data_IF_219823643983
#
_entry.id   IF_219823643983
#
_cell.length_a   1.000
_cell.length_b   1.000
_cell.length_c   1.000
_cell.angle_alpha   90.00
_cell.angle_beta   90.00
_cell.angle_gamma   90.00
#
_symmetry.space_group_name_H-M   'P 1'
#
loop_
_entity.id
_entity.type
_entity.pdbx_description
1 polymer ?
#
# COMPACT_ATOMS: atom_id res chain seq x y z
N UNK A 1 12.45 -3.12 -21.68
CA UNK A 1 11.55 -1.67 -21.43
C UNK A 1 11.34 -1.63 -20.28
N UNK A 2 11.70 -0.68 -19.72
CA UNK A 2 11.46 -0.08 -17.74
C UNK A 2 10.05 -0.17 -17.55
N UNK A 3 9.83 -1.27 -17.22
CA UNK A 3 8.03 -1.59 -16.50
C UNK A 3 8.02 -0.57 -15.46
N UNK A 4 6.87 -0.37 -15.21
CA UNK A 4 6.16 -0.25 -13.74
C UNK A 4 5.39 -0.91 -13.06
N UNK A 5 5.41 -1.12 -11.71
CA UNK A 5 4.73 -2.10 -10.98
C UNK A 5 3.95 -1.17 -9.68
N UNK A 6 2.98 -1.30 -9.42
CA UNK A 6 2.26 -0.65 -8.57
C UNK A 6 1.71 -1.99 -7.36
N UNK A 7 2.33 -2.37 -6.02
CA UNK A 7 2.14 -3.06 -5.41
C UNK A 7 1.18 -2.81 -4.14
N UNK A 8 0.75 -3.73 -3.78
CA UNK A 8 -0.42 -3.51 -2.52
C UNK A 8 0.10 -3.95 -1.15
N UNK A 9 -1.15 -3.81 -0.52
CA UNK A 9 -0.61 -3.71 1.02
C UNK A 9 -0.02 -5.04 1.64
N UNK A 10 1.11 -5.40 2.53
CA UNK A 10 1.53 -6.50 2.36
C UNK A 10 1.39 -6.62 4.01
N UNK A 11 1.45 -5.98 4.96
CA UNK A 11 0.45 -6.33 6.17
C UNK A 11 1.80 -7.97 6.87
N UNK A 12 3.52 -7.32 7.22
CA UNK A 12 4.22 -8.40 7.23
C UNK A 12 4.10 -9.90 6.69
N UNK A 13 3.70 -9.84 5.28
CA UNK A 13 3.70 -11.09 4.48
C UNK A 13 4.58 -11.12 3.51
N UNK A 14 5.92 -11.46 3.78
CA UNK A 14 7.03 -11.64 3.37
C UNK A 14 7.40 -12.77 2.47
N UNK A 15 7.08 -13.29 2.51
CA UNK A 15 7.02 -14.98 1.32
C UNK A 15 5.46 -14.29 0.47
N UNK A 16 4.29 -13.72 0.90
CA UNK A 16 3.52 -13.65 -0.60
C UNK A 16 4.42 -12.48 -1.30
N UNK A 17 5.22 -11.51 -0.54
CA UNK A 17 5.93 -10.27 -1.34
C UNK A 17 6.54 -10.66 -1.95
N UNK A 18 7.35 -12.01 -2.00
CA UNK A 18 8.69 -12.68 -2.66
C UNK A 18 7.93 -13.28 -3.68
N UNK A 19 6.98 -13.98 -3.26
CA UNK A 19 6.33 -14.49 -4.57
C UNK A 19 5.48 -13.51 -5.55
N UNK A 20 5.01 -12.40 -5.43
CA UNK A 20 4.73 -11.51 -6.49
C UNK A 20 5.54 -11.39 -7.33
N UNK A 21 7.12 -10.59 -6.07
CA UNK A 21 8.06 -10.14 -6.89
C UNK A 21 8.62 -11.17 -8.18
N UNK A 22 8.63 -12.17 -7.86
CA UNK A 22 9.54 -13.44 -8.44
C UNK A 22 8.57 -13.66 -9.94
N UNK A 23 6.84 -13.78 -9.64
CA UNK A 23 6.24 -13.67 -10.27
C UNK A 23 6.00 -12.30 -11.80
N UNK A 24 6.36 -11.40 -11.33
CA UNK A 24 6.61 -10.24 -11.53
C UNK A 24 7.72 -10.35 -12.35
N UNK A 25 8.82 -11.20 -12.27
CA UNK A 25 9.89 -11.07 -13.20
C UNK A 25 11.05 -9.54 -13.13
N UNK A 26 11.28 -9.52 -11.61
CA UNK A 26 11.55 -7.80 -11.48
C UNK A 26 12.82 -8.00 -11.75
N UNK A 27 13.33 -6.74 -12.94
CA UNK A 27 14.47 -6.24 -12.99
C UNK A 27 14.98 -5.04 -12.54
N UNK A 28 16.41 -5.08 -12.60
CA UNK A 28 17.48 -3.69 -12.02
C UNK A 28 16.36 -2.57 -12.68
N UNK A 29 16.22 -2.73 -14.05
CA UNK A 29 15.63 -1.68 -14.79
C UNK A 29 13.68 -1.06 -14.88
N UNK A 30 12.99 -2.08 -14.02
CA UNK A 30 12.42 -1.80 -13.11
C UNK A 30 11.50 -0.74 -12.44
N UNK A 31 10.71 -0.47 -12.40
CA UNK A 31 10.29 0.73 -10.66
C UNK A 31 9.30 0.26 -10.09
N UNK A 32 9.47 0.13 -8.83
CA UNK A 32 8.55 -0.68 -7.90
C UNK A 32 7.61 0.44 -6.84
N UNK A 33 5.87 0.47 -7.08
CA UNK A 33 5.29 1.21 -6.42
C UNK A 33 4.62 1.02 -5.55
N UNK A 34 5.08 0.65 -4.19
CA UNK A 34 4.74 0.63 -2.96
C UNK A 34 3.53 1.03 -2.36
N UNK A 35 2.08 0.42 -2.44
CA UNK A 35 1.25 1.56 -1.82
C UNK A 35 0.82 1.61 -0.05
N UNK A 36 1.75 0.83 0.76
CA UNK A 36 1.92 1.25 1.71
C UNK A 36 1.69 0.28 2.76
N UNK A 37 1.12 0.18 4.08
CA UNK A 37 0.76 -0.87 5.33
C UNK A 37 1.85 -1.79 4.97
N UNK A 38 2.90 -1.79 5.06
CA UNK A 38 4.16 -2.70 4.88
C UNK A 38 3.69 -3.81 6.17
N UNK A 39 3.29 -3.51 7.60
CA UNK A 39 3.79 -3.89 8.43
C UNK A 39 1.97 -4.41 9.41
N UNK A 40 2.04 -5.00 10.46
CA UNK A 40 1.28 -5.04 10.89
C UNK A 40 0.09 -6.59 10.01
N UNK A 41 -0.09 -7.64 10.93
CA UNK A 41 -0.78 -8.73 10.82
C UNK A 41 -0.33 -10.23 11.07
N UNK A 42 0.66 -10.09 9.44
CA UNK A 42 1.45 -11.73 9.70
C UNK A 42 3.10 -11.45 10.59
N UNK A 43 3.63 -12.58 10.57
CA UNK A 43 4.50 -12.46 11.32
C UNK A 43 6.37 -11.75 11.27
N UNK A 44 6.13 -11.13 9.96
CA UNK A 44 7.60 -10.85 8.95
C UNK A 44 7.49 -9.39 8.83
N UNK A 45 7.09 -8.17 9.83
CA UNK A 45 6.78 -7.42 9.47
C UNK A 45 8.32 -6.53 9.44
N UNK A 46 9.15 -6.75 10.36
CA UNK A 46 10.42 -6.54 10.12
C UNK A 46 11.79 -6.70 9.20
N UNK A 47 11.16 -7.60 8.65
CA UNK A 47 11.86 -8.37 7.35
C UNK A 47 11.15 -8.02 6.44
N UNK A 48 10.05 -7.88 6.23
CA UNK A 48 9.24 -6.85 5.36
C UNK A 48 10.24 -5.55 4.74
N UNK A 49 10.11 -4.61 5.72
CA UNK A 49 10.85 -3.32 5.75
C UNK A 49 12.22 -3.83 5.54
N UNK A 50 12.67 -4.80 6.21
CA UNK A 50 14.58 -4.88 5.64
C UNK A 50 14.41 -5.30 4.30
N UNK A 51 13.47 -6.14 3.70
CA UNK A 51 13.62 -6.25 2.02
C UNK A 51 13.25 -5.18 1.40
N UNK A 52 12.98 -4.33 1.70
CA UNK A 52 12.44 -3.00 1.09
C UNK A 52 13.27 -2.36 0.97
N UNK A 53 14.30 -1.80 1.95
CA UNK A 53 15.47 -1.15 2.49
C UNK A 53 16.62 -1.56 1.63
N UNK A 54 16.98 -3.28 1.49
CA UNK A 54 17.52 -4.01 0.31
C UNK A 54 17.22 -3.65 -1.06
N UNK A 55 16.17 -3.78 -1.57
CA UNK A 55 15.45 -3.20 -2.81
C UNK A 55 15.52 -1.93 -3.54
N UNK A 56 15.54 -1.13 -2.17
CA UNK A 56 15.54 0.46 -2.76
C UNK A 56 17.00 0.79 -3.00
N UNK A 57 18.09 -0.24 -2.87
CA UNK A 57 19.20 0.09 -2.87
C UNK A 57 19.84 -0.33 -4.43
N UNK A 58 19.04 -1.36 -5.07
CA UNK A 58 19.23 -1.72 -6.36
C UNK A 58 18.08 -1.46 -7.37
N UNK A 59 16.98 -1.10 -7.15
CA UNK A 59 15.88 -0.84 -7.77
C UNK A 59 15.27 0.83 -7.20
N UNK A 60 14.79 1.07 -8.71
CA UNK A 60 14.01 2.27 -8.14
C UNK A 60 12.61 1.93 -7.53
N UNK A 61 12.84 1.91 -6.19
CA UNK A 61 11.17 2.09 -5.59
C UNK A 61 10.65 2.86 -5.06
N UNK A 62 9.83 3.39 -4.70
CA UNK A 62 9.07 4.33 -4.12
C UNK A 62 7.90 3.62 -3.36
N UNK A 63 8.01 3.70 -1.73
CA UNK A 63 7.65 3.04 -0.75
C UNK A 63 6.49 4.18 -0.09
N UNK A 64 4.92 4.27 -0.36
CA UNK A 64 4.56 5.12 0.08
C UNK A 64 3.90 4.57 1.15
N UNK A 65 4.07 6.02 2.22
CA UNK A 65 3.85 5.65 3.43
C UNK A 65 1.93 5.52 4.04
N UNK A 66 1.80 4.06 4.68
CA UNK A 66 -0.06 3.56 4.89
C UNK A 66 0.12 4.15 6.88
N UNK A 67 -1.32 4.13 6.72
CA UNK A 67 -1.57 4.14 8.48
C UNK A 67 -0.50 3.33 9.09
N UNK A 68 -0.53 1.92 9.26
CA UNK A 68 -0.03 1.09 9.69
C UNK A 68 1.75 1.43 9.81
N UNK A 69 2.41 2.03 8.75
CA UNK A 69 3.75 2.16 8.80
C UNK A 69 3.81 3.62 9.78
N UNK A 70 2.69 4.45 9.88
CA UNK A 70 2.98 5.27 10.97
C UNK A 70 2.94 4.70 12.16
N UNK A 71 2.14 4.08 12.90
CA UNK A 71 1.99 3.45 13.83
C UNK A 71 3.54 2.80 14.46
N UNK A 72 3.64 1.79 13.43
CA UNK A 72 4.66 0.97 13.47
C UNK A 72 5.73 2.46 13.74
N UNK A 73 6.20 3.13 12.98
CA UNK A 73 7.42 3.69 12.89
C UNK A 73 7.06 4.82 14.79
N UNK A 74 5.39 5.83 15.00
CA UNK A 74 5.59 6.16 16.50
C UNK A 74 5.82 5.16 17.32
N UNK A 75 5.31 4.01 17.06
CA UNK A 75 6.15 2.85 18.49
C UNK A 75 7.33 2.64 18.24
N UNK A 76 8.35 2.58 17.14
CA UNK A 76 9.81 2.52 17.19
C UNK A 76 10.10 3.46 17.99
N UNK A 77 9.93 4.71 17.56
CA UNK A 77 10.38 5.70 18.12
C UNK A 77 10.41 6.39 19.16
N UNK A 78 9.06 5.68 20.11
CA UNK A 78 8.36 6.21 21.27
C UNK A 78 8.54 5.10 22.45
N UNK A 79 8.39 4.02 21.76
CA UNK A 79 8.34 2.99 22.62
C UNK A 79 6.59 2.61 23.72
N UNK A 80 6.08 3.82 22.99
CA UNK A 80 4.60 3.55 23.25
C UNK A 80 3.35 2.76 22.54
N UNK A 81 3.17 1.72 22.88
CA UNK A 81 1.81 1.01 22.45
C UNK A 81 1.03 1.25 22.41
N UNK A 82 0.32 1.78 21.05
CA UNK A 82 -1.32 2.36 21.33
C UNK A 82 -2.43 0.90 21.15
N UNK A 83 -3.59 0.74 22.50
CA UNK A 83 -3.97 -0.07 22.60
C UNK A 83 -4.90 -0.72 20.77
N UNK A 84 -5.26 0.24 20.50
CA UNK A 84 -5.82 0.24 19.27
C UNK A 84 -4.64 -1.08 18.21
N UNK A 85 -4.15 0.11 18.35
CA UNK A 85 -2.77 -0.75 17.26
C UNK A 85 -2.17 -1.84 17.34
N UNK A 86 -2.06 -2.13 18.64
CA UNK A 86 -1.85 -3.46 19.34
C UNK A 86 -2.75 -4.70 18.94
N UNK A 87 -3.84 -4.29 18.99
CA UNK A 87 -4.93 -5.17 18.42
C UNK A 87 -5.34 -5.31 16.86
N UNK A 88 -5.00 -4.66 16.09
CA UNK A 88 -4.80 -4.56 14.74
C UNK A 88 -3.48 -4.81 14.27
N UNK A 89 -2.97 -5.93 14.54
CA UNK A 89 -2.00 -6.17 14.32
C UNK A 89 -0.51 -5.76 14.81
N UNK A 90 -0.40 -5.00 15.44
CA UNK A 90 1.09 -3.95 16.33
C UNK A 90 1.72 -5.40 16.83
N UNK A 91 0.66 -6.14 17.70
CA UNK A 91 1.19 -7.56 18.40
C UNK A 91 2.49 -8.12 17.38
N UNK A 92 2.13 -8.61 16.26
CA UNK A 92 2.62 -9.77 15.29
C UNK A 92 4.06 -8.67 15.20
N UNK A 93 3.73 -7.08 14.84
CA UNK A 93 4.75 -6.09 14.08
C UNK A 93 5.89 -6.21 15.30
N UNK A 94 5.37 -6.00 16.76
CA UNK A 94 6.21 -6.34 18.05
C UNK A 94 7.24 -7.33 18.11
N UNK A 95 6.56 -8.64 17.76
CA UNK A 95 7.17 -9.76 17.73
C UNK A 95 8.08 -9.73 17.10
N UNK A 96 7.90 -9.10 15.56
CA UNK A 96 8.68 -9.77 14.67
C UNK A 96 10.49 -8.70 14.69
N UNK A 97 10.14 -7.52 15.34
CA UNK A 97 11.31 -7.11 15.90
C UNK A 97 12.17 -7.52 17.36
N UNK A 98 11.87 -8.63 17.94
CA UNK A 98 12.42 -8.95 19.04
C UNK A 98 13.95 -8.87 18.97
N UNK A 99 14.43 -9.93 17.96
CA UNK A 99 15.91 -10.18 17.38
C UNK A 99 16.44 -9.09 16.81
N UNK A 100 15.93 -7.78 16.23
CA UNK A 100 16.51 -6.79 15.87
C UNK A 100 17.21 -5.75 16.70
N UNK A 101 18.91 -5.23 16.61
CA UNK A 101 19.27 -4.58 17.18
C UNK A 101 18.83 -3.18 17.04
N UNK A 102 19.21 -2.15 17.86
CA UNK A 102 18.81 -0.62 18.63
C UNK A 102 19.22 -0.44 16.74
N UNK A 103 20.31 -0.52 16.38
CA UNK A 103 21.00 0.23 14.89
C UNK A 103 20.09 -0.29 13.58
N UNK A 104 19.95 -1.56 13.74
CA UNK A 104 18.78 -1.82 12.50
C UNK A 104 17.17 -1.30 13.18
N UNK A 105 16.68 -1.38 13.98
CA UNK A 105 15.26 -0.53 14.70
C UNK A 105 15.60 0.98 14.01
N UNK A 106 16.70 1.82 14.22
CA UNK A 106 17.26 3.25 13.66
C UNK A 106 17.02 2.90 12.20
N UNK A 107 17.52 2.26 11.54
CA UNK A 107 17.41 2.26 10.08
C UNK A 107 16.18 1.92 9.73
N UNK A 108 15.17 1.16 9.99
CA UNK A 108 13.60 1.29 10.20
C UNK A 108 13.05 2.59 9.88
N UNK A 109 13.09 2.76 11.37
CA UNK A 109 12.84 4.19 11.64
C UNK A 109 13.15 5.61 10.88
N UNK A 110 14.33 5.67 10.01
CA UNK A 110 15.04 6.34 9.13
C UNK A 110 14.69 6.06 7.51
N UNK A 111 14.02 4.65 7.40
CA UNK A 111 13.86 4.27 6.41
C UNK A 111 11.97 5.18 6.23
N UNK A 112 11.55 4.88 7.07
CA UNK A 112 9.73 4.81 7.37
C UNK A 112 9.79 6.04 7.12
N UNK A 113 10.49 7.12 7.87
CA UNK A 113 10.37 8.73 8.09
C UNK A 113 10.62 9.52 6.51
N UNK A 114 11.51 8.82 6.13
CA UNK A 114 11.44 9.13 4.29
C UNK A 114 11.20 8.72 3.34
N UNK A 115 9.37 7.76 4.21
CA UNK A 115 8.58 7.56 2.96
C UNK A 115 7.67 8.80 2.15
N UNK A 116 7.53 9.26 1.43
CA UNK A 116 6.53 10.15 0.67
C UNK A 116 5.29 9.40 0.94
N UNK A 117 4.24 10.41 1.05
CA UNK A 117 2.74 10.31 1.69
C UNK A 117 1.73 10.05 -0.16
N UNK A 118 2.43 10.22 -1.00
CA UNK A 118 2.21 10.23 -2.49
C UNK A 118 2.93 10.88 -3.60
N UNK A 119 3.10 9.67 -4.74
CA UNK A 119 3.63 10.17 -5.98
C UNK A 119 3.00 10.64 -7.03
N UNK A 120 3.41 11.36 -7.34
CA UNK A 120 2.87 11.56 -8.77
C UNK A 120 3.97 11.37 -9.79
N UNK A 121 3.78 10.67 -10.68
CA UNK A 121 4.67 10.70 -12.27
C UNK A 121 4.72 11.51 -13.12
N UNK A 122 5.69 10.97 -14.49
CA UNK A 122 5.50 12.06 -15.60
C UNK A 122 4.15 11.97 -16.45
N UNK A 123 3.23 10.85 -16.15
CA UNK A 123 1.77 10.25 -16.90
C UNK A 123 1.02 11.14 -16.23
N UNK A 124 1.56 12.14 -14.89
CA UNK A 124 0.18 12.90 -14.58
C UNK A 124 -0.43 11.46 -13.77
N UNK A 125 0.10 9.84 -13.52
CA UNK A 125 -1.16 8.93 -12.55
C UNK A 125 -0.22 9.28 -10.73
N UNK A 126 -1.30 9.58 -10.13
CA UNK A 126 -0.76 9.43 -8.66
C UNK A 126 -1.38 8.15 -8.04
N UNK A 127 -0.07 8.09 -7.02
CA UNK A 127 -0.10 6.87 -6.32
C UNK A 127 -0.24 7.44 -4.95
N UNK A 128 -0.85 7.22 -3.85
CA UNK A 128 -0.94 7.03 -2.60
C UNK A 128 -1.60 6.01 -1.89
N UNK A 129 -1.53 5.63 -0.55
CA UNK A 129 -2.14 4.50 -0.06
C UNK A 129 -3.63 4.85 0.62
N UNK A 130 -3.80 5.81 0.77
CA UNK A 130 -5.79 5.64 0.68
C UNK A 130 -6.51 6.35 -0.04
N UNK A 131 -6.29 8.19 0.20
CA UNK A 131 -7.10 8.82 -0.86
C UNK A 131 -6.76 10.43 -0.56
N UNK A 132 -7.36 11.43 -1.04
CA UNK A 132 -7.34 12.83 -0.65
C UNK A 132 -8.52 13.27 -0.75
N UNK A 133 -8.93 14.82 -0.20
CA UNK A 133 -10.37 15.36 0.03
C UNK A 133 -10.45 16.53 -0.81
N UNK A 134 -9.39 17.35 -1.33
CA UNK A 134 -8.87 18.59 -1.83
C UNK A 134 -9.49 18.33 -3.42
N UNK A 135 -10.36 18.93 -3.67
CA UNK A 135 -10.71 19.47 -5.07
C UNK A 135 -9.90 20.11 -5.97
N UNK A 136 -9.04 20.33 -5.70
CA UNK A 136 -7.80 20.71 -6.27
C UNK A 136 -6.49 20.45 -6.59
N UNK A 137 -6.82 19.07 -6.19
CA UNK A 137 -5.51 17.70 -5.86
C UNK A 137 -4.85 17.79 -4.59
N UNK A 138 -4.00 16.49 -4.40
CA UNK A 138 -3.14 16.74 -3.43
C UNK A 138 -2.00 17.62 -2.85
N UNK A 139 -2.03 18.55 -3.75
CA UNK A 139 -1.04 19.64 -2.77
C UNK A 139 -1.63 20.60 -2.36
N UNK A 140 -2.93 20.46 -2.21
CA UNK A 140 -4.04 21.34 -1.66
C UNK A 140 -4.50 20.86 -0.25
N UNK A 141 -4.25 19.03 -0.13
CA UNK A 141 -4.64 18.29 1.01
C UNK A 141 -3.61 19.36 2.36
N UNK A 142 -4.59 19.75 3.32
CA UNK A 142 -4.00 20.57 3.89
C UNK A 142 -4.02 19.46 5.36
N UNK A 143 -5.04 18.61 5.50
CA UNK A 143 -4.47 17.58 6.57
C UNK A 143 -3.76 16.00 5.82
N UNK A 144 -2.90 15.65 5.96
CA UNK A 144 -1.55 15.15 5.75
C UNK A 144 -1.98 13.40 6.10
N UNK A 145 -3.11 13.42 7.05
CA UNK A 145 -3.52 11.75 7.54
C UNK A 145 -4.59 11.40 6.89
N UNK A 146 -5.11 12.28 5.51
CA UNK A 146 -6.20 11.65 4.35
C UNK A 146 -5.33 10.98 3.76
N UNK A 147 -4.30 11.43 3.29
CA UNK A 147 -3.48 10.67 2.17
C UNK A 147 -3.51 8.95 2.93
N UNK A 148 -3.37 8.77 3.85
CA UNK A 148 -3.71 7.28 4.70
C UNK A 148 -4.47 6.91 5.77
N UNK A 149 -5.66 7.43 5.26
CA UNK A 149 -6.88 7.42 6.47
C UNK A 149 -8.19 7.05 5.38
N UNK A 150 -8.28 8.27 4.34
CA UNK A 150 -9.21 8.34 3.58
C UNK A 150 -10.14 7.26 3.01
N UNK A 151 -11.32 7.00 3.01
CA UNK A 151 -12.32 5.68 2.01
C UNK A 151 -12.88 7.01 1.04
N UNK A 152 -13.03 7.78 1.42
CA UNK A 152 -14.25 8.58 0.44
C UNK A 152 -14.08 8.81 -0.90
N UNK A 153 -12.40 8.76 -1.10
CA UNK A 153 -12.10 8.98 -2.58
C UNK A 153 -12.25 7.25 -3.45
N UNK A 154 -12.06 6.11 -3.16
CA UNK A 154 -12.94 5.02 -3.25
C UNK A 154 -14.16 4.79 -3.69
N UNK A 155 -14.98 4.72 -1.89
CA UNK A 155 -16.40 5.00 -2.35
C UNK A 155 -17.08 6.09 -3.28
N UNK A 156 -16.89 7.12 -3.49
CA UNK A 156 -16.89 8.12 -4.21
C UNK A 156 -17.03 7.04 -6.14
N UNK A 157 -15.63 6.43 -5.97
CA UNK A 157 -15.34 5.85 -7.28
C UNK A 157 -16.49 4.83 -8.06
N UNK A 158 -16.61 4.40 -6.88
CA UNK A 158 -17.19 2.94 -6.62
C UNK A 158 -18.86 3.05 -7.11
N UNK A 159 -19.28 4.40 -6.75
CA UNK A 159 -20.86 4.97 -6.90
C UNK A 159 -20.81 5.48 -8.04
N UNK A 160 -20.12 5.94 -8.32
CA UNK A 160 -20.06 7.22 -9.64
C UNK A 160 -20.65 6.48 -10.96
N UNK A 161 -21.32 6.64 -11.44
CA UNK A 161 -21.46 6.61 -12.77
C UNK A 161 -20.74 6.42 -14.12
N UNK A 162 -20.03 5.62 -14.69
CA UNK A 162 -18.60 5.64 -15.46
C UNK A 162 -19.19 6.13 -16.51
N UNK A 163 -20.64 6.24 -17.20
CA UNK A 163 -20.81 6.87 -18.20
C UNK A 163 -21.04 8.27 -18.03
N UNK A 164 -20.71 9.08 -17.06
CA UNK A 164 -20.84 10.44 -17.09
C UNK A 164 -19.88 11.11 -17.76
N UNK A 165 -20.10 11.91 -18.49
CA UNK A 165 -18.81 13.13 -19.26
C UNK A 165 -18.18 13.93 -18.00
N UNK A 166 -16.73 13.74 -18.51
CA UNK A 166 -16.25 14.64 -17.40
C UNK A 166 -16.66 15.88 -17.77
N UNK A 167 -17.05 16.74 -18.15
CA UNK A 167 -17.53 18.32 -18.99
C UNK A 167 -18.85 18.25 -18.11
N UNK A 168 -19.32 17.04 -17.43
CA UNK A 168 -20.57 17.30 -16.54
C UNK A 168 -20.69 18.11 -15.45
N UNK A 169 -21.44 18.60 -14.76
CA UNK A 169 -20.95 19.48 -13.60
C UNK A 169 -21.65 18.46 -12.50
N UNK A 170 -21.54 17.55 -12.38
CA UNK A 170 -21.69 16.03 -11.73
C UNK A 170 -20.40 15.60 -11.39
N UNK A 171 -19.46 15.51 -12.13
CA UNK A 171 -18.72 14.74 -12.27
C UNK A 171 -17.44 14.60 -11.28
N UNK A 172 -16.83 13.91 -10.30
CA UNK A 172 -16.32 14.17 -9.29
C UNK A 172 -14.75 15.03 -9.42
N UNK A 173 -15.21 15.97 -9.25
CA UNK A 173 -13.58 17.41 -9.29
C UNK A 173 -12.31 16.51 -9.30
N UNK A 174 -12.17 15.66 -7.81
CA UNK A 174 -10.96 14.95 -7.29
C UNK A 174 -10.49 14.21 -8.46
N UNK A 175 -11.10 13.33 -9.44
CA UNK A 175 -10.96 12.44 -10.56
C UNK A 175 -10.52 13.11 -11.41
N UNK A 176 -10.26 14.25 -12.02
CA UNK A 176 -10.40 15.27 -12.70
C UNK A 176 -8.70 15.50 -13.21
N UNK A 177 -8.30 15.74 -11.33
CA UNK A 177 -6.72 16.02 -11.46
C UNK A 177 -5.51 15.58 -11.96
N UNK A 178 -5.99 14.18 -12.33
CA UNK A 178 -4.80 12.89 -12.75
C UNK A 178 -5.93 11.89 -13.67
N UNK A 179 -4.44 11.15 -14.44
CA UNK A 179 -5.14 10.53 -15.51
C UNK A 179 -5.55 9.25 -15.09
N UNK A 180 -4.86 8.68 -13.82
CA UNK A 180 -4.99 7.57 -13.35
C UNK A 180 -4.78 8.09 -11.86
N UNK A 181 -5.22 7.31 -10.99
CA UNK A 181 -4.92 6.82 -9.98
C UNK A 181 -5.05 5.90 -8.80
N UNK A 182 -3.81 5.02 -8.28
CA UNK A 182 -3.15 4.19 -7.52
C UNK A 182 -3.50 4.23 -5.95
N UNK A 183 -4.55 2.90 -5.52
CA UNK A 183 -4.72 3.16 -3.84
C UNK A 183 -4.32 1.36 -3.69
N UNK A 184 -4.38 1.30 -2.12
CA UNK A 184 -4.41 0.36 -1.15
C UNK A 184 -5.85 0.41 -0.30
N UNK A 185 -5.19 0.68 1.24
CA UNK A 185 -6.13 0.76 2.23
C UNK A 185 -7.22 0.20 2.52
N UNK A 186 -8.13 -0.18 1.57
CA UNK A 186 -9.68 -0.33 1.49
C UNK A 186 -9.36 -1.60 0.89
N UNK A 187 -9.61 -3.16 1.30
CA UNK A 187 -9.25 -4.16 1.13
C UNK A 187 -10.71 -4.23 -0.24
N UNK A 188 -10.08 -4.75 -1.31
CA UNK A 188 -11.28 -5.13 -2.58
C UNK A 188 -11.90 -6.29 -2.20
N UNK A 189 -12.05 -7.34 -1.40
CA UNK A 189 -11.87 -8.34 -0.34
C UNK A 189 -13.69 -7.60 0.22
N UNK A 190 -13.37 -7.05 0.83
CA UNK A 190 -14.78 -5.99 1.23
C UNK A 190 -16.16 -6.29 0.56
N UNK A 191 -15.61 -6.21 -0.74
CA UNK A 191 -16.83 -6.35 -2.26
C UNK A 191 -17.18 -7.51 -2.74
N UNK A 192 -16.19 -8.60 -1.82
CA UNK A 192 -16.45 -10.16 -2.18
C UNK A 192 -15.41 -9.93 -3.63
N UNK A 193 -14.61 -9.37 -3.86
CA UNK A 193 -13.82 -8.95 -4.85
C UNK A 193 -12.19 -9.93 -4.66
N UNK A 194 -11.45 -10.51 -5.39
CA UNK A 194 -10.01 -11.55 -5.31
C UNK A 194 -8.95 -10.62 -5.77
N UNK A 195 -9.21 -9.45 -6.87
CA UNK A 195 -8.46 -9.12 -7.68
C UNK A 195 -8.21 -7.52 -7.93
N UNK A 196 -7.49 -7.40 -8.10
CA UNK A 196 -7.42 -5.69 -8.18
C UNK A 196 -8.53 -4.92 -8.50
N UNK A 197 -9.07 -3.95 -8.08
CA UNK A 197 -10.23 -3.42 -8.74
C UNK A 197 -10.37 -2.21 -9.30
N UNK A 198 -11.20 -1.91 -10.30
CA UNK A 198 -10.72 -0.60 -11.24
C UNK A 198 -12.50 0.41 -11.16
N UNK A 199 -12.26 1.46 -11.28
CA UNK A 199 -14.22 2.70 -11.01
C UNK A 199 -13.30 3.85 -11.34
N UNK A 200 -14.31 4.12 -12.39
CA UNK A 200 -13.76 5.55 -13.24
C UNK A 200 -12.20 5.85 -13.63
N UNK A 201 -11.09 6.56 -12.95
CA UNK A 201 -10.16 6.55 -13.11
C UNK A 201 -8.67 5.99 -11.78
N UNK A 202 -9.92 5.20 -11.12
CA UNK A 202 -9.13 4.55 -9.75
C UNK A 202 -8.93 3.11 -10.16
N UNK A 203 -7.52 2.60 -9.39
CA UNK A 203 -6.94 1.46 -9.32
C UNK A 203 -6.95 1.07 -8.11
N UNK A 204 -7.24 0.15 -7.67
CA UNK A 204 -7.49 -0.42 -5.83
C UNK A 204 -6.46 -1.30 -6.35
N UNK A 205 -5.45 -1.61 -5.56
CA UNK A 205 -4.57 -3.21 -5.40
C UNK A 205 -4.31 -3.27 -4.02
N UNK A 206 -5.31 -3.17 -3.48
CA UNK A 206 -4.93 -3.70 -1.47
C UNK A 206 -6.14 -5.41 -2.54
N UNK A 207 -5.70 -6.45 -2.11
CA UNK A 207 -6.35 -7.51 -2.46
C UNK A 207 -6.79 -8.73 -0.90
N UNK A 208 -6.62 -7.41 0.05
CA UNK A 208 -7.25 -8.10 1.45
C UNK A 208 -5.69 -9.04 2.06
N UNK A 209 -4.11 -8.74 1.59
CA UNK A 209 -3.26 -9.47 2.52
C UNK A 209 -3.50 -9.34 4.15
N UNK A 210 -3.93 -8.33 4.70
CA UNK A 210 -3.77 -8.20 6.06
C UNK A 210 -4.45 -9.43 6.49
N UNK A 211 -5.46 -9.59 5.64
CA UNK A 211 -6.78 -10.89 6.30
C UNK A 211 -6.61 -12.49 5.78
N UNK A 212 -7.15 -12.36 4.74
CA UNK A 212 -7.27 -14.07 4.18
C UNK A 212 -6.97 -13.42 2.80
N UNK A 213 -6.57 -12.94 1.71
CA UNK A 213 -6.74 -12.42 0.44
C UNK A 213 -4.82 -12.70 0.42
N UNK A 214 -4.82 -11.73 -0.89
CA UNK A 214 -2.96 -12.12 -1.36
C UNK A 214 -2.75 -10.43 -1.44
N UNK A 215 -1.45 -11.08 -1.96
CA UNK A 215 -0.55 -9.73 -2.38
C UNK A 215 -0.55 -9.56 -3.40
N UNK A 216 -0.88 -8.44 -4.32
CA UNK A 216 -0.88 -8.17 -5.95
C UNK A 216 -0.21 -7.26 -6.07
N UNK A 217 0.43 -7.35 -7.11
CA UNK A 217 1.21 -6.43 -8.32
C UNK A 217 0.46 -6.29 -9.39
N UNK A 218 0.82 -5.24 -10.04
CA UNK A 218 0.13 -4.95 -11.05
C UNK A 218 1.17 -3.46 -12.36
N UNK A 219 0.97 -3.91 -13.36
CA UNK A 219 1.68 -3.51 -14.22
C UNK A 219 0.69 -2.36 -14.98
N UNK A 220 1.55 -1.01 -14.35
CA UNK A 220 0.67 -0.03 -14.66
C UNK A 220 0.30 0.86 -16.00
N UNK A 221 0.80 0.30 -16.76
CA UNK A 221 1.04 0.08 -18.49
C UNK A 221 -0.36 -0.55 -19.26
N UNK A 222 0.12 -2.14 -18.41
CA UNK A 222 -0.61 -3.09 -19.28
C UNK A 222 -1.79 -3.47 -18.53
N UNK A 223 -1.97 -3.37 -17.74
CA UNK A 223 -3.28 -3.45 -16.65
C UNK A 223 -3.34 -5.07 -16.27
N UNK A 224 -1.93 -5.98 -17.02
CA UNK A 224 -1.68 -6.77 -16.48
C UNK A 224 -0.91 -7.22 -14.87
N UNK A 225 -1.86 -8.08 -13.96
CA UNK A 225 -1.52 -8.18 -12.59
C UNK A 225 -0.87 -9.69 -12.17
N UNK A 226 -0.48 -9.83 -10.99
CA UNK A 226 0.16 -11.10 -10.28
C UNK A 226 -0.29 -11.12 -9.06
N UNK A 227 -0.67 -12.14 -8.31
CA UNK A 227 -0.81 -12.27 -7.20
C UNK A 227 0.04 -13.41 -6.59
N UNK A 228 0.40 -12.83 -4.89
CA UNK A 228 0.97 -14.24 -4.34
C UNK A 228 -0.43 -15.90 -4.04
N UNK A 229 0.32 -16.24 -3.82
CA UNK A 229 -1.11 -17.46 -3.16
C UNK A 229 -1.42 -16.89 -1.85
N UNK A 230 -2.67 -17.11 -1.46
CA UNK A 230 -3.30 -16.89 -0.09
C UNK A 230 -2.37 -16.96 0.73
N UNK A 231 -3.02 -15.91 1.56
CA UNK A 231 -1.76 -15.36 2.91
C UNK A 231 -1.76 -16.45 4.10
N UNK A 232 -3.12 -16.80 4.40
CA UNK A 232 -3.73 -18.05 5.19
C UNK A 232 -2.88 -19.54 4.92
N UNK A 233 -2.73 -19.57 3.67
CA UNK A 233 -1.23 -20.82 2.92
C UNK A 233 -0.32 -20.71 2.97
N UNK A 234 0.38 -19.40 3.44
CA UNK A 234 1.95 -19.28 3.34
C UNK A 234 2.00 -18.94 4.67
N UNK A 235 1.41 -18.81 6.05
CA UNK A 235 1.16 -18.42 7.06
C UNK A 235 0.10 -19.74 7.82
N UNK A 236 0.19 -21.06 7.67
CA UNK A 236 -0.67 -21.97 8.51
C UNK A 236 -1.15 -21.71 9.77
N UNK A 237 -0.20 -21.43 10.75
CA UNK A 237 -0.39 -21.21 11.84
C UNK A 237 -0.88 -19.94 12.45
N UNK A 238 -1.08 -19.15 11.92
CA UNK A 238 -1.26 -17.47 12.15
C UNK A 238 -2.66 -17.37 11.29
N UNK A 239 -2.97 -15.69 12.01
CA UNK A 239 -4.67 -15.18 11.88
C UNK A 239 -4.73 -14.26 10.81
N UNK A 240 -3.53 -13.37 10.90
CA UNK A 240 -3.65 -12.21 9.93
C UNK A 240 -3.90 -11.27 11.04
N UNK A 241 -4.33 -10.00 10.26
CA UNK A 241 -5.45 -8.85 11.17
C UNK A 241 -6.90 -10.04 11.47
N UNK A 242 -7.03 -9.19 12.43
CA UNK A 242 -8.83 -9.73 12.93
C UNK A 242 -9.71 -8.42 12.87
#
# INVERSE_FOLDING_TARGET
MKRTFAIGDIHGGLKALLQVLNKLEVTDDDTLIFMGDYVDGWSESAQVIELLITLSQKINCICIKGNHDVWCQNWLETSVVKPLWYLHGGKETMDSYEDFSKEQKQQHIDFLKKMPLYYLDAKNRLFLHAGFTAMQGVENEKNTATFYLDRTLWEMALVADERIDKEHKRYPKRLLQYAEIYIGHTPTTNLKETEPMHAMNIWNVDTGAAFKGRVSGINIDTKEFFQSDLLPSLYPNEKGRN
#
